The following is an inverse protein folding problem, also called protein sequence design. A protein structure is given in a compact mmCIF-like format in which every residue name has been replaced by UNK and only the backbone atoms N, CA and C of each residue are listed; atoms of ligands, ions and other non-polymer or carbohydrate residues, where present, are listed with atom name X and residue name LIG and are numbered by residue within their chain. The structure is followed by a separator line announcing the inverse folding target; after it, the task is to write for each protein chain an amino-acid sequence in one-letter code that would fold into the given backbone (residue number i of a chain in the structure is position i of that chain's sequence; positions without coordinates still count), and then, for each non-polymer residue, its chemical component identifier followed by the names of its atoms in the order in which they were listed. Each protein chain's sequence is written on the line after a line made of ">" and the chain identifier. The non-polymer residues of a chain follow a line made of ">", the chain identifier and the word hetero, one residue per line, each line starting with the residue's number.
data_IF_246611037938
#
_entry.id   IF_246611037938
#
_cell.length_a   1.000
_cell.length_b   1.000
_cell.length_c   1.000
_cell.angle_alpha   90.00
_cell.angle_beta   90.00
_cell.angle_gamma   90.00
#
_symmetry.space_group_name_H-M   'P 1'
#
loop_
_entity.id
_entity.type
_entity.pdbx_description
1 polymer ?
#
# COMPACT_ATOMS: atom_id res chain seq x y z
N UNK A 1 -1.43 -9.02 23.18
CA UNK A 1 -1.14 -10.83 22.77
C UNK A 1 0.05 -10.79 23.99
N UNK A 2 -0.09 -12.19 24.41
CA UNK A 2 0.81 -12.58 25.86
C UNK A 2 2.34 -12.39 24.87
N UNK A 3 3.34 -12.18 25.60
CA UNK A 3 4.36 -12.50 25.23
C UNK A 3 5.00 -13.99 24.71
N UNK A 4 4.36 -14.67 25.27
CA UNK A 4 4.75 -16.10 24.56
C UNK A 4 4.25 -16.29 23.48
N UNK A 5 3.00 -15.44 22.50
CA UNK A 5 2.26 -15.70 21.68
C UNK A 5 3.15 -15.33 20.62
N UNK A 6 3.79 -13.83 20.96
CA UNK A 6 5.04 -12.90 19.93
C UNK A 6 6.25 -14.21 19.53
N UNK A 7 6.56 -14.77 20.77
CA UNK A 7 7.77 -15.81 20.47
C UNK A 7 7.56 -17.05 19.89
N UNK A 8 6.29 -17.53 19.39
CA UNK A 8 5.52 -18.29 18.48
C UNK A 8 5.64 -17.96 17.20
N UNK A 9 5.67 -16.90 16.67
CA UNK A 9 5.56 -16.25 15.22
C UNK A 9 6.85 -16.82 14.64
N UNK A 10 6.99 -17.91 13.53
CA UNK A 10 8.00 -17.70 12.67
C UNK A 10 8.21 -16.58 11.57
N UNK A 11 9.96 -16.42 11.79
CA UNK A 11 10.26 -15.23 11.01
C UNK A 11 9.74 -15.07 9.69
N UNK A 12 9.10 -14.54 8.80
CA UNK A 12 8.86 -14.99 7.82
C UNK A 12 10.40 -14.71 6.50
N UNK A 13 11.18 -13.90 6.81
CA UNK A 13 12.25 -13.25 6.91
C UNK A 13 13.58 -14.23 6.87
N UNK A 14 13.59 -15.24 7.66
CA UNK A 14 14.28 -16.57 7.61
C UNK A 14 13.87 -17.83 6.92
N UNK A 15 12.88 -17.69 6.34
CA UNK A 15 12.62 -18.46 5.03
C UNK A 15 12.89 -17.83 4.10
N UNK A 16 13.29 -17.04 3.74
CA UNK A 16 13.97 -16.18 2.44
C UNK A 16 15.53 -16.23 2.24
N UNK A 17 16.34 -16.92 3.34
CA UNK A 17 17.44 -17.28 3.38
C UNK A 17 17.85 -18.13 2.63
N UNK A 18 19.17 -17.42 2.11
CA UNK A 18 19.82 -18.30 0.69
C UNK A 18 19.26 -17.81 -0.18
N UNK A 19 18.02 -17.37 -0.22
CA UNK A 19 17.13 -16.54 -1.62
C UNK A 19 17.98 -15.10 -2.00
N UNK A 20 18.12 -14.29 -1.13
CA UNK A 20 17.94 -13.26 -0.86
C UNK A 20 19.84 -12.74 -0.88
N UNK A 21 19.92 -11.69 -1.34
CA UNK A 21 21.45 -10.83 -0.69
C UNK A 21 21.39 -9.88 0.75
N UNK A 22 22.67 -10.02 0.85
CA UNK A 22 22.62 -9.56 2.70
C UNK A 22 22.23 -8.21 2.80
N UNK A 23 21.97 -7.27 1.65
CA UNK A 23 21.51 -6.03 1.74
C UNK A 23 19.95 -5.89 1.94
N UNK A 24 19.69 -6.75 1.56
CA UNK A 24 17.71 -7.08 0.74
C UNK A 24 17.75 -7.73 2.70
N UNK A 25 18.23 -8.61 2.92
CA UNK A 25 18.28 -9.18 4.14
C UNK A 25 17.61 -8.40 5.53
N UNK A 26 19.17 -7.65 5.34
CA UNK A 26 18.80 -6.48 6.31
C UNK A 26 17.89 -5.37 6.30
N UNK A 27 17.57 -5.07 5.30
CA UNK A 27 16.16 -4.54 5.05
C UNK A 27 15.14 -4.90 5.38
N UNK A 28 15.10 -6.25 5.14
CA UNK A 28 13.50 -6.91 5.72
C UNK A 28 13.55 -7.71 7.15
N UNK A 29 14.86 -7.82 7.42
CA UNK A 29 15.25 -7.91 9.07
C UNK A 29 14.64 -6.82 10.07
N UNK A 30 15.60 -5.56 9.46
CA UNK A 30 14.73 -4.20 10.21
C UNK A 30 13.06 -4.21 10.29
N UNK A 31 12.30 -4.26 9.06
CA UNK A 31 11.05 -4.20 8.66
C UNK A 31 10.33 -5.23 9.28
N UNK A 32 10.68 -6.72 9.80
CA UNK A 32 10.00 -7.77 10.57
C UNK A 32 10.41 -7.31 11.97
N UNK A 33 11.60 -6.74 12.43
CA UNK A 33 11.64 -6.36 13.73
C UNK A 33 10.62 -4.90 14.68
N UNK A 34 10.33 -4.41 13.36
CA UNK A 34 8.73 -3.45 13.78
C UNK A 34 8.16 -4.17 13.75
N UNK A 35 7.69 -4.98 12.91
CA UNK A 35 6.37 -5.53 13.00
C UNK A 35 6.01 -6.31 14.53
N UNK A 36 7.70 -6.69 14.87
CA UNK A 36 7.34 -7.54 15.82
C UNK A 36 7.25 -6.97 16.97
N UNK A 37 8.28 -5.58 17.11
CA UNK A 37 7.83 -4.93 18.17
C UNK A 37 6.53 -4.18 18.07
N UNK A 38 5.96 -3.52 17.23
CA UNK A 38 5.08 -2.28 17.49
C UNK A 38 3.76 -3.10 16.42
N UNK A 39 4.07 -3.55 14.80
CA UNK A 39 3.50 -3.94 13.98
C UNK A 39 2.22 -4.87 14.34
N UNK A 40 2.28 -5.54 15.31
CA UNK A 40 2.00 -6.66 15.47
C UNK A 40 0.47 -6.36 16.53
N UNK A 41 0.91 -5.39 17.42
CA UNK A 41 -0.05 -5.11 18.37
C UNK A 41 -1.05 -3.79 18.01
N UNK A 42 -0.44 -3.20 17.11
CA UNK A 42 -1.44 -2.03 15.90
C UNK A 42 -2.33 -2.40 15.43
N UNK A 43 -1.70 -3.33 14.08
CA UNK A 43 -2.58 -4.47 13.31
C UNK A 43 -3.99 -5.11 14.18
N UNK A 44 -3.27 -5.93 15.16
CA UNK A 44 -4.35 -6.24 16.16
C UNK A 44 -5.33 -5.25 16.53
N UNK A 45 -5.55 -4.12 16.98
CA UNK A 45 -6.18 -3.04 17.53
C UNK A 45 -7.20 -2.49 16.36
N UNK A 46 -6.58 -2.36 15.20
CA UNK A 46 -7.29 -1.82 14.30
C UNK A 46 -8.29 -2.50 13.59
N UNK A 47 -7.68 -3.89 13.54
CA UNK A 47 -8.63 -5.23 13.22
C UNK A 47 -10.26 -5.53 14.46
N UNK A 48 -9.90 -5.11 15.48
CA UNK A 48 -10.97 -4.54 16.67
C UNK A 48 -11.37 -3.61 16.78
N UNK A 49 -10.91 -2.39 16.26
CA UNK A 49 -11.59 -1.28 15.74
C UNK A 49 -12.96 -1.34 14.88
N UNK A 50 -12.42 -2.27 14.15
CA UNK A 50 -13.73 -2.78 12.91
C UNK A 50 -13.75 -1.86 12.02
N UNK A 51 -14.49 -2.22 11.11
CA UNK A 51 -14.21 -1.38 9.80
C UNK A 51 -14.20 -0.30 9.57
N UNK A 52 -13.55 0.71 8.66
CA UNK A 52 -13.46 2.24 8.50
C UNK A 52 -14.99 2.78 7.98
N UNK A 53 -14.73 4.07 9.04
CA UNK A 53 -16.42 4.34 8.98
C UNK A 53 -16.33 5.86 7.90
N UNK A 54 -17.94 6.03 7.61
CA UNK A 54 -18.04 7.19 6.77
C UNK A 54 -18.62 8.48 7.38
N UNK A 55 -18.18 9.39 7.14
CA UNK A 55 -18.44 10.65 7.59
C UNK A 55 -19.05 11.52 6.56
N UNK A 56 -20.02 11.10 6.30
CA UNK A 56 -20.91 11.81 4.77
C UNK A 56 -20.88 13.42 5.37
N UNK A 57 -21.37 13.82 6.19
CA UNK A 57 -21.31 15.40 6.79
C UNK A 57 -20.46 15.51 7.61
N UNK A 58 -20.00 17.04 7.84
CA UNK A 58 -19.40 17.88 9.14
C UNK A 58 -20.90 17.97 9.83
N UNK A 59 -20.20 18.90 10.97
CA UNK A 59 -21.17 19.40 12.48
C UNK A 59 -22.04 20.33 11.73
N UNK A 60 -21.64 20.74 10.67
CA UNK A 60 -22.53 21.76 9.82
C UNK A 60 -22.97 21.50 8.47
N UNK A 61 -23.52 20.57 8.35
CA UNK A 61 -24.10 19.77 7.32
C UNK A 61 -23.76 19.79 5.76
N UNK A 62 -22.23 20.06 5.57
CA UNK A 62 -21.37 20.00 4.54
C UNK A 62 -21.19 19.18 4.40
N UNK A 63 -21.36 18.27 3.15
CA UNK A 63 -21.39 17.01 2.57
C UNK A 63 -19.51 17.44 2.26
N UNK A 64 -18.65 15.69 3.00
CA UNK A 64 -17.17 15.60 3.50
C UNK A 64 -17.02 14.54 2.36
N UNK A 65 -17.68 12.96 2.70
CA UNK A 65 -17.70 11.93 1.97
C UNK A 65 -16.05 11.59 2.47
N UNK A 66 -15.86 11.90 4.03
CA UNK A 66 -14.56 11.61 4.70
C UNK A 66 -14.63 9.74 4.80
N UNK A 67 -13.59 9.16 4.91
CA UNK A 67 -13.51 7.89 5.36
C UNK A 67 -12.37 8.27 6.31
N UNK A 68 -13.37 7.14 7.43
CA UNK A 68 -12.31 7.24 8.84
C UNK A 68 -11.76 5.81 9.12
N UNK A 69 -11.04 5.64 9.35
CA UNK A 69 -9.71 4.90 9.29
C UNK A 69 -9.41 4.62 10.98
N UNK A 70 -9.22 3.64 11.46
CA UNK A 70 -8.29 3.72 13.12
C UNK A 70 -7.34 4.31 12.93
N UNK A 71 -6.70 5.74 13.99
CA UNK A 71 -5.29 6.52 13.83
C UNK A 71 -4.17 5.85 13.37
N UNK A 72 -3.91 4.32 14.20
CA UNK A 72 -2.77 3.52 13.78
C UNK A 72 -2.75 3.07 12.45
N UNK A 73 -3.21 3.06 11.84
CA UNK A 73 -3.38 1.96 10.15
C UNK A 73 -3.07 3.04 9.80
N UNK A 74 -2.74 4.27 9.49
CA UNK A 74 -1.94 5.32 8.73
C UNK A 74 -0.49 4.87 9.37
N UNK A 75 -0.05 4.77 10.66
CA UNK A 75 1.51 4.18 10.99
C UNK A 75 1.75 3.11 10.22
N UNK A 76 0.78 2.01 10.15
CA UNK A 76 1.34 0.93 9.64
C UNK A 76 1.36 0.77 7.92
N UNK A 77 1.16 1.86 7.49
CA UNK A 77 0.92 1.88 6.09
C UNK A 77 2.13 2.64 5.72
N UNK A 78 2.17 3.59 6.54
CA UNK A 78 3.33 4.55 6.23
C UNK A 78 4.72 3.98 6.33
N UNK A 79 4.81 2.74 7.60
CA UNK A 79 6.01 2.45 7.71
C UNK A 79 6.62 1.69 6.50
N UNK A 80 5.29 0.70 5.65
CA UNK A 80 5.67 -0.41 4.80
C UNK A 80 6.32 0.76 3.68
N UNK A 81 5.52 2.03 3.30
CA UNK A 81 6.26 3.14 2.35
C UNK A 81 7.32 3.56 2.43
N UNK A 82 7.93 3.50 3.93
CA UNK A 82 9.04 4.44 4.51
C UNK A 82 10.26 2.78 4.11
N UNK A 83 9.86 1.96 4.04
CA UNK A 83 10.56 0.93 4.20
C UNK A 83 10.99 0.26 2.64
N UNK A 84 10.34 1.53 1.87
CA UNK A 84 10.47 0.71 0.41
C UNK A 84 9.29 0.10 -0.88
N UNK A 85 7.90 0.04 -0.01
CA UNK A 85 7.47 -0.77 -0.89
C UNK A 85 6.95 -0.42 -2.16
N UNK A 86 6.95 1.00 -2.62
CA UNK A 86 6.54 1.16 -3.49
C UNK A 86 7.94 1.68 -4.48
N UNK A 87 8.59 2.52 -3.76
CA UNK A 87 9.89 4.12 -4.66
C UNK A 87 11.11 2.21 -5.10
N UNK A 88 11.34 1.60 -3.95
CA UNK A 88 12.23 0.34 -4.55
C UNK A 88 12.00 -0.33 -5.81
N UNK A 89 11.17 -0.13 -6.13
CA UNK A 89 10.38 -0.91 -7.47
C UNK A 89 11.06 0.12 -8.21
N UNK A 90 11.18 0.95 -8.35
CA UNK A 90 11.29 1.96 -9.08
C UNK A 90 13.26 2.61 -9.23
N UNK A 91 14.05 1.78 -8.39
CA UNK A 91 15.52 2.51 -8.17
C UNK A 91 16.83 1.38 -9.01
N UNK A 92 15.81 -0.26 -9.54
CA UNK A 92 16.68 -0.67 -10.11
C UNK A 92 15.97 -1.90 -11.28
N UNK A 93 15.08 -1.59 -12.06
CA UNK A 93 14.16 -2.13 -12.93
C UNK A 93 13.59 -3.55 -12.61
N UNK A 94 13.43 -3.82 -11.08
CA UNK A 94 13.33 -4.83 -10.28
C UNK A 94 12.03 -4.65 -9.66
N UNK A 95 10.90 -5.24 -9.73
CA UNK A 95 9.89 -5.09 -8.88
C UNK A 95 10.05 -6.06 -8.09
N UNK A 96 11.34 -6.61 -7.27
CA UNK A 96 11.08 -7.84 -6.53
C UNK A 96 11.61 -7.18 -4.88
N UNK A 97 12.11 -6.41 -5.21
CA UNK A 97 11.51 -5.64 -3.28
C UNK A 97 10.35 -5.32 -3.33
N UNK A 98 9.30 -4.61 -4.19
CA UNK A 98 7.93 -4.34 -3.47
C UNK A 98 7.30 -5.93 -3.41
N UNK A 99 7.82 -6.90 -3.73
CA UNK A 99 7.53 -8.02 -3.20
C UNK A 99 7.51 -8.82 -2.33
N UNK A 100 8.71 -8.25 -2.00
CA UNK A 100 9.61 -9.02 -0.79
C UNK A 100 9.37 -8.28 0.65
N UNK A 101 9.21 -7.12 0.66
CA UNK A 101 8.21 -6.06 1.74
C UNK A 101 6.92 -6.30 1.83
N UNK A 102 6.29 -6.72 0.37
CA UNK A 102 4.31 -7.52 0.63
C UNK A 102 4.61 -8.86 1.65
N UNK A 103 5.59 -9.51 0.95
CA UNK A 103 5.34 -10.72 1.52
C UNK A 103 5.55 -11.27 3.18
N UNK A 104 6.50 -10.00 3.85
CA UNK A 104 7.11 -9.73 5.12
C UNK A 104 5.68 -8.69 6.04
N UNK A 105 5.22 -7.95 4.65
CA UNK A 105 3.81 -7.28 5.60
C UNK A 105 2.69 -8.32 5.65
N UNK A 106 2.25 -9.15 4.37
CA UNK A 106 1.31 -10.14 4.35
C UNK A 106 1.21 -11.19 5.30
N UNK A 107 2.35 -11.63 5.79
CA UNK A 107 2.66 -12.74 7.02
C UNK A 107 2.03 -11.89 8.09
N UNK A 108 2.18 -10.53 8.54
CA UNK A 108 1.41 -10.02 9.61
C UNK A 108 0.05 -9.36 9.61
N UNK A 109 0.09 -8.68 8.51
CA UNK A 109 -1.53 -8.05 8.19
C UNK A 109 -1.81 -8.34 6.68
N UNK A 110 -2.64 -9.17 5.57
CA UNK A 110 -2.11 -9.23 5.04
C UNK A 110 -3.42 -8.08 3.85
N UNK A 111 -3.74 -7.56 4.81
CA UNK A 111 -4.55 -6.11 4.21
C UNK A 111 -3.94 -4.94 3.97
N UNK A 112 -3.10 -4.74 4.38
CA UNK A 112 -2.16 -3.93 3.98
C UNK A 112 -1.12 -3.91 2.75
N UNK A 113 -1.34 -5.17 2.03
CA UNK A 113 -0.71 -5.61 0.83
C UNK A 113 -1.34 -5.11 -0.45
N UNK A 114 -2.88 -4.92 0.33
CA UNK A 114 -3.96 -4.27 -1.46
C UNK A 114 -3.13 -2.35 -1.68
N UNK A 115 -3.42 -1.71 -0.68
CA UNK A 115 -2.65 -0.59 -0.53
C UNK A 115 -1.53 -0.63 -1.29
N UNK A 116 -0.55 -0.99 -0.88
CA UNK A 116 0.92 -1.26 -1.71
C UNK A 116 0.68 -1.59 -3.04
N UNK A 117 0.20 -2.72 -3.79
CA UNK A 117 0.18 -3.58 -5.03
C UNK A 117 -1.14 -2.34 -5.80
N UNK A 118 -1.97 -1.86 -5.29
CA UNK A 118 -2.23 -0.84 -6.21
C UNK A 118 -1.73 0.38 -6.52
N UNK A 119 -1.31 1.49 -5.47
CA UNK A 119 -0.49 2.05 -5.45
C UNK A 119 0.71 1.33 -6.62
N UNK A 120 1.19 0.47 -6.81
CA UNK A 120 2.14 -0.38 -8.04
C UNK A 120 1.54 -0.45 -9.27
N UNK A 121 0.52 -0.61 -8.96
CA UNK A 121 -0.45 -0.73 -10.76
C UNK A 121 -1.00 0.63 -11.28
N UNK A 122 -0.65 1.55 -10.25
CA UNK A 122 -1.16 2.95 -10.44
C UNK A 122 0.17 3.66 -11.16
N UNK A 123 1.01 3.12 -10.35
CA UNK A 123 2.60 3.90 -10.39
C UNK A 123 3.29 3.48 -11.97
N UNK A 124 3.34 2.11 -12.26
CA UNK A 124 3.70 1.07 -13.65
C UNK A 124 3.20 2.07 -14.72
N UNK A 125 1.91 2.10 -15.23
CA UNK A 125 1.36 2.60 -16.01
C UNK A 125 1.65 4.34 -16.29
N UNK A 126 1.95 5.23 -15.18
CA UNK A 126 2.29 6.32 -15.09
C UNK A 126 3.66 6.38 -15.48
N UNK A 127 4.46 6.01 -15.17
CA UNK A 127 6.05 5.89 -14.90
C UNK A 127 6.29 5.56 -17.10
N UNK A 128 5.91 4.47 -17.47
CA UNK A 128 5.59 3.78 -18.58
C UNK A 128 5.37 4.18 -19.73
N UNK A 129 4.10 4.67 -19.78
CA UNK A 129 3.46 5.23 -20.94
C UNK A 129 2.43 6.83 -20.29
N UNK A 130 2.86 6.97 -19.17
CA UNK A 130 2.41 8.65 -18.86
C UNK A 130 3.61 9.94 -20.37
N UNK A 131 2.27 11.00 -20.07
CA UNK A 131 3.36 11.99 -20.42
C UNK A 131 4.67 12.62 -19.67
N UNK A 132 5.43 13.54 -20.49
CA UNK A 132 6.59 13.65 -19.17
C UNK A 132 5.89 14.48 -17.91
N UNK A 133 4.40 15.07 -18.42
CA UNK A 133 3.92 16.60 -17.45
C UNK A 133 3.25 15.37 -16.63
N UNK A 134 2.87 14.38 -16.72
CA UNK A 134 2.05 13.48 -16.09
C UNK A 134 3.24 12.42 -15.19
N UNK A 135 3.95 12.06 -15.42
CA UNK A 135 5.77 12.03 -14.48
C UNK A 135 5.95 12.99 -13.67
N UNK A 136 6.31 14.06 -14.17
CA UNK A 136 6.96 15.23 -13.64
C UNK A 136 5.65 15.23 -12.12
N UNK A 137 4.08 15.25 -12.67
CA UNK A 137 3.56 15.76 -11.63
C UNK A 137 3.42 14.54 -10.23
N UNK A 138 2.92 13.86 -11.05
CA UNK A 138 2.25 12.43 -10.02
C UNK A 138 3.73 11.43 -9.02
N UNK A 139 4.91 11.31 -10.21
CA UNK A 139 6.02 10.38 -9.76
C UNK A 139 6.78 11.12 -7.90
N UNK A 140 7.13 12.34 -8.26
CA UNK A 140 7.42 12.34 -7.10
C UNK A 140 6.55 12.00 -5.78
N UNK A 141 5.20 12.49 -5.66
CA UNK A 141 4.62 11.85 -4.82
C UNK A 141 4.04 10.48 -4.29
N UNK A 142 3.83 9.93 -5.36
CA UNK A 142 3.97 8.18 -5.65
C UNK A 142 5.04 8.16 -4.81
N UNK A 143 6.43 8.07 -5.15
CA UNK A 143 7.21 7.63 -4.58
C UNK A 143 8.61 7.89 -3.73
N UNK A 144 7.47 8.86 -3.15
CA UNK A 144 8.03 9.42 -1.55
C UNK A 144 8.66 7.88 -0.61
N UNK A 145 9.68 8.44 -0.03
CA UNK A 145 10.61 7.56 1.17
C UNK A 145 10.15 8.15 2.56
N UNK A 146 8.80 9.17 2.72
CA UNK A 146 8.96 9.37 3.77
C UNK A 146 7.71 9.12 4.61
N UNK A 147 7.44 7.91 3.91
CA UNK A 147 5.67 7.25 4.43
C UNK A 147 4.59 8.46 3.90
N UNK A 148 4.84 9.51 3.38
CA UNK A 148 3.55 10.61 2.97
C UNK A 148 3.47 10.48 1.40
N UNK A 149 3.61 9.09 1.19
CA UNK A 149 3.07 8.70 -0.29
C UNK A 149 1.70 9.21 -0.41
N UNK A 150 1.23 9.54 -2.05
CA UNK A 150 0.28 9.77 -2.67
C UNK A 150 -0.11 8.28 -2.56
N UNK A 151 -1.30 7.53 -2.31
CA UNK A 151 -1.87 6.11 -2.80
C UNK A 151 -2.61 6.02 -4.01
N UNK A 152 -2.12 4.94 -4.84
CA UNK A 152 -2.96 4.60 -5.86
C UNK A 152 -4.15 4.35 -6.04
N UNK A 153 -5.09 4.22 -6.51
CA UNK A 153 -6.22 3.52 -6.73
C UNK A 153 -6.88 3.17 -7.95
N UNK A 154 -7.71 1.99 -8.04
CA UNK A 154 -7.97 1.04 -9.42
C UNK A 154 -9.55 1.33 -9.28
N UNK A 155 -10.11 1.82 -10.13
CA UNK A 155 -11.90 2.29 -10.26
C UNK A 155 -12.45 0.84 -11.31
N UNK A 156 -12.58 -0.68 -10.62
CA UNK A 156 -13.10 -1.53 -11.53
C UNK A 156 -14.06 -1.83 -12.14
N UNK A 157 -15.05 -1.21 -11.09
CA UNK A 157 -16.50 -1.57 -11.63
C UNK A 157 -17.33 -0.52 -11.86
N UNK A 158 -18.37 -0.63 -12.56
CA UNK A 158 -19.15 0.09 -13.42
C UNK A 158 -20.20 -0.86 -12.74
N UNK A 159 -21.63 -0.39 -13.74
CA UNK A 159 -22.69 -0.68 -13.72
C UNK A 159 -23.37 -1.63 -14.04
N UNK A 160 -23.09 -2.01 -15.12
CA UNK A 160 -22.82 -3.11 -15.49
C UNK A 160 -21.51 -4.18 -15.24
N UNK A 161 -20.44 -4.25 -14.54
CA UNK A 161 -19.08 -4.78 -14.38
C UNK A 161 -19.42 -5.97 -13.49
N UNK A 162 -18.33 -6.81 -13.99
CA UNK A 162 -18.69 -7.71 -12.94
C UNK A 162 -16.92 -8.52 -13.53
N UNK A 163 -16.49 -9.85 -13.23
CA UNK A 163 -14.99 -10.07 -13.92
C UNK A 163 -15.02 -9.73 -15.09
N UNK A 164 -16.21 -10.42 -16.17
CA UNK A 164 -15.97 -9.45 -17.36
C UNK A 164 -15.52 -7.68 -17.74
N UNK A 165 -14.11 -7.51 -17.26
CA UNK A 165 -14.00 -5.73 -17.19
C UNK A 165 -13.71 -5.07 -18.86
N UNK A 166 -13.28 -6.34 -19.56
CA UNK A 166 -13.49 -5.86 -21.12
C UNK A 166 -14.50 -5.38 -21.24
N UNK A 167 -15.71 -6.44 -21.43
CA UNK A 167 -16.59 -6.42 -22.51
C UNK A 167 -17.51 -5.19 -21.56
N UNK A 168 -17.41 -5.12 -20.25
CA UNK A 168 -18.22 -4.29 -19.67
C UNK A 168 -18.38 -3.06 -19.57
N UNK A 169 -16.61 -2.11 -19.26
CA UNK A 169 -16.58 -0.95 -19.23
C UNK A 169 -16.54 0.15 -20.32
N UNK A 170 -18.17 0.60 -19.87
CA UNK A 170 -18.83 1.56 -20.68
C UNK A 170 -18.09 3.30 -19.66
N UNK A 171 -16.93 3.72 -19.21
CA UNK A 171 -16.77 4.58 -18.53
C UNK A 171 -15.74 5.31 -19.64
N UNK A 172 -15.70 6.05 -20.01
CA UNK A 172 -15.00 6.90 -21.35
C UNK A 172 -14.16 7.91 -21.01
N UNK A 173 -13.43 8.33 -21.17
CA UNK A 173 -12.13 9.36 -20.45
C UNK A 173 -12.47 10.54 -21.69
N UNK A 174 -13.16 11.58 -21.17
CA UNK A 174 -12.68 12.61 -22.33
C UNK A 174 -12.02 14.06 -21.93
N UNK A 175 -11.01 14.72 -22.86
CA UNK A 175 -10.30 15.54 -22.19
C UNK A 175 -11.47 16.95 -22.64
N UNK A 176 -11.11 17.33 -21.33
CA UNK A 176 -12.09 18.54 -21.27
C UNK A 176 -11.00 19.86 -20.75
N UNK A 177 -11.42 20.67 -20.96
CA UNK A 177 -10.63 22.40 -20.93
C UNK A 177 -9.52 22.19 -22.01
N UNK A 178 -8.79 23.38 -22.12
CA UNK A 178 -7.59 23.92 -22.93
C UNK A 178 -6.84 22.62 -23.00
N UNK A 179 -6.16 22.62 -24.23
CA UNK A 179 -5.16 21.66 -24.43
C UNK A 179 -4.01 22.37 -23.55
#
# INVERSE_FOLDING_TARGET
>A
MDEANAQSLKSPVAFLNNLIDPETARVLEDYESWWLAEGVAISEAVDRAGTPGLRMFDQFGKRTDEILFPPDYWKMLRRGYETGALWRAFEGDSLRMHYLIDYVTCFFDAGLGCPYIVSLSTTVPIKKYGTPELQQEFLPHLLRRDGSNWQGATWMREVKGGSDLGANVETVARKSGPP
#
